data_IF_885883917345
#
_entry.id   IF_885883917345
#
_cell.length_a   1.000
_cell.length_b   1.000
_cell.length_c   1.000
_cell.angle_alpha   90.00
_cell.angle_beta   90.00
_cell.angle_gamma   90.00
#
_symmetry.space_group_name_H-M   'P 1'
#
loop_
_entity.id
_entity.type
_entity.pdbx_description
1 polymer ?
#
# COMPACT_ATOMS: atom_id res chain seq x y z
N UNK A 1 -68.46 50.19 0.62
CA UNK A 1 -67.73 49.59 1.36
C UNK A 1 -66.76 48.88 0.51
N UNK A 2 -65.19 49.25 1.30
CA UNK A 2 -64.31 49.53 0.21
C UNK A 2 -63.34 48.93 1.23
N UNK A 3 -63.12 47.25 1.38
CA UNK A 3 -62.21 46.50 2.05
C UNK A 3 -60.49 47.00 1.55
N UNK A 4 -59.78 47.03 2.47
CA UNK A 4 -58.40 47.58 1.91
C UNK A 4 -57.69 45.87 2.85
N UNK A 5 -56.78 45.74 1.59
CA UNK A 5 -55.88 44.45 2.11
C UNK A 5 -54.65 44.68 1.91
N UNK A 6 -54.25 44.57 3.10
CA UNK A 6 -52.89 44.23 3.98
C UNK A 6 -52.07 43.36 2.99
N UNK A 7 -50.65 44.13 2.44
CA UNK A 7 -49.57 43.19 1.36
C UNK A 7 -49.06 42.49 2.78
N UNK A 8 -48.21 41.25 2.32
CA UNK A 8 -47.91 40.10 2.99
C UNK A 8 -46.42 40.89 3.50
N UNK A 9 -46.28 40.45 4.85
CA UNK A 9 -44.94 40.76 5.78
C UNK A 9 -44.06 39.48 4.83
N UNK A 10 -43.00 40.23 3.80
CA UNK A 10 -41.59 39.66 3.73
C UNK A 10 -40.63 39.11 4.63
N UNK A 11 -40.82 38.02 5.37
CA UNK A 11 -39.65 37.25 6.18
C UNK A 11 -38.43 37.26 5.69
N UNK A 12 -37.88 38.03 6.32
CA UNK A 12 -36.31 38.63 5.84
C UNK A 12 -35.07 37.44 6.63
N UNK A 13 -35.34 36.18 5.65
CA UNK A 13 -34.44 35.16 5.99
C UNK A 13 -32.98 35.41 6.96
N UNK A 14 -32.77 35.60 7.27
CA UNK A 14 -31.60 35.97 8.81
C UNK A 14 -30.63 35.26 8.27
N UNK A 15 -29.48 35.34 7.59
CA UNK A 15 -28.05 35.25 7.02
C UNK A 15 -27.79 34.57 8.20
N UNK A 16 -27.18 33.04 8.45
CA UNK A 16 -26.64 32.78 9.79
C UNK A 16 -25.16 33.61 10.08
N UNK A 17 -25.03 33.67 11.14
CA UNK A 17 -23.51 34.27 11.83
C UNK A 17 -22.46 33.18 11.42
N UNK A 18 -21.27 33.93 11.00
CA UNK A 18 -20.26 33.32 10.65
C UNK A 18 -19.58 32.06 11.57
N UNK A 19 -19.80 32.68 12.85
CA UNK A 19 -19.87 31.41 13.84
C UNK A 19 -20.90 30.30 14.10
N UNK A 20 -22.15 30.52 14.00
CA UNK A 20 -23.23 29.56 13.17
C UNK A 20 -22.66 28.52 12.13
N UNK A 21 -21.90 29.06 10.77
CA UNK A 21 -21.57 28.26 10.00
C UNK A 21 -20.11 27.47 10.42
N UNK A 22 -19.02 27.73 11.03
CA UNK A 22 -18.26 27.05 11.67
C UNK A 22 -18.35 26.35 12.72
N UNK A 23 -19.75 26.34 13.47
CA UNK A 23 -20.33 25.16 14.20
C UNK A 23 -21.17 24.33 13.50
N UNK A 24 -21.58 24.54 12.73
CA UNK A 24 -22.30 23.41 11.66
C UNK A 24 -21.40 22.27 10.57
N UNK A 25 -20.05 23.80 10.24
CA UNK A 25 -19.27 22.49 9.96
C UNK A 25 -18.03 21.34 10.73
N UNK A 26 -18.49 22.32 12.10
CA UNK A 26 -17.86 21.10 12.90
C UNK A 26 -18.50 19.84 13.37
N UNK A 27 -20.09 20.31 12.81
CA UNK A 27 -20.69 18.90 13.45
C UNK A 27 -21.27 18.26 12.14
N UNK A 28 -20.61 18.98 11.08
CA UNK A 28 -20.60 17.70 10.02
C UNK A 28 -19.55 16.95 9.45
N UNK A 29 -18.37 17.21 10.67
CA UNK A 29 -17.27 15.96 10.56
C UNK A 29 -17.41 14.81 11.34
N UNK A 30 -18.86 14.53 11.84
CA UNK A 30 -18.84 13.32 12.97
C UNK A 30 -17.93 13.60 13.75
N UNK A 31 -17.13 13.56 14.08
CA UNK A 31 -16.08 13.57 15.47
C UNK A 31 -16.05 15.18 15.73
N UNK A 32 -16.55 15.29 17.47
CA UNK A 32 -16.12 16.32 18.31
C UNK A 32 -14.90 16.08 18.40
N UNK A 33 -13.88 15.99 18.11
CA UNK A 33 -12.12 15.79 18.23
C UNK A 33 -11.68 16.98 18.89
N UNK A 34 -11.10 17.27 20.17
CA UNK A 34 -10.98 18.32 20.47
C UNK A 34 -9.56 18.84 19.19
N UNK A 35 -9.30 20.22 19.60
CA UNK A 35 -8.04 20.96 18.77
C UNK A 35 -6.41 19.77 19.39
N UNK A 36 -6.79 19.20 20.60
CA UNK A 36 -5.86 18.19 20.91
C UNK A 36 -5.30 17.20 20.01
N UNK A 37 -6.10 16.43 19.26
CA UNK A 37 -6.87 14.96 18.47
C UNK A 37 -5.66 15.37 17.36
N UNK A 38 -5.57 16.97 16.99
CA UNK A 38 -4.57 17.19 15.70
C UNK A 38 -3.06 16.62 15.75
N UNK A 39 -2.63 17.02 16.97
CA UNK A 39 -1.09 16.58 17.27
C UNK A 39 -1.08 14.84 17.53
N UNK A 40 -2.33 14.45 17.87
CA UNK A 40 -2.62 12.91 18.03
C UNK A 40 -2.20 12.26 16.75
N UNK A 41 -2.93 12.83 15.79
CA UNK A 41 -2.54 11.94 14.82
C UNK A 41 -1.39 12.14 14.01
N UNK A 42 -0.78 12.45 13.96
CA UNK A 42 0.84 12.90 13.76
C UNK A 42 1.69 11.68 14.22
N UNK A 43 0.96 11.58 15.68
CA UNK A 43 1.49 10.40 16.36
C UNK A 43 1.11 8.83 15.76
N UNK A 44 0.15 9.02 15.57
CA UNK A 44 -0.63 7.70 14.67
C UNK A 44 -0.09 7.08 13.43
N UNK A 45 0.09 8.24 13.06
CA UNK A 45 0.29 8.23 11.14
C UNK A 45 1.52 7.21 11.55
N UNK A 46 2.98 7.74 12.55
CA UNK A 46 3.83 6.98 12.79
C UNK A 46 3.51 5.64 13.40
N UNK A 47 2.75 5.17 14.57
CA UNK A 47 2.35 3.81 15.16
C UNK A 47 1.92 3.43 13.80
N UNK A 48 0.90 3.76 13.01
CA UNK A 48 0.38 2.69 11.94
C UNK A 48 1.65 2.30 11.19
N UNK A 49 2.28 3.37 10.96
CA UNK A 49 3.48 3.16 10.02
C UNK A 49 4.65 1.70 10.04
N UNK A 50 4.99 2.11 11.67
CA UNK A 50 5.50 1.15 11.96
C UNK A 50 4.52 -0.41 12.46
N UNK A 51 4.08 -0.20 12.25
CA UNK A 51 3.28 -1.42 13.04
C UNK A 51 2.49 -2.33 11.72
N UNK A 52 2.64 -1.36 10.70
CA UNK A 52 2.62 -1.98 9.08
C UNK A 52 3.78 -2.70 8.79
N UNK A 53 4.91 -1.73 9.03
CA UNK A 53 6.64 -2.18 8.62
C UNK A 53 6.30 -3.49 9.50
N UNK A 54 6.24 -4.21 11.02
CA UNK A 54 6.35 -5.01 11.72
C UNK A 54 5.64 -6.32 11.07
N UNK A 55 4.19 -6.07 10.92
CA UNK A 55 3.36 -6.54 10.54
C UNK A 55 3.80 -7.52 9.06
N UNK A 56 4.12 -6.52 7.82
CA UNK A 56 4.84 -6.76 6.59
C UNK A 56 5.85 -7.76 6.39
N UNK A 57 7.59 -7.24 7.77
CA UNK A 57 8.29 -8.20 8.16
C UNK A 57 8.15 -9.23 8.46
N UNK A 58 6.85 -9.54 9.30
CA UNK A 58 6.98 -10.66 9.89
C UNK A 58 6.11 -11.67 9.10
N UNK A 59 5.02 -10.99 8.18
CA UNK A 59 4.74 -11.80 6.87
C UNK A 59 5.51 -12.48 5.91
N UNK A 60 6.23 -11.51 5.26
CA UNK A 60 6.94 -11.49 4.83
C UNK A 60 8.60 -13.22 4.62
N UNK A 61 9.10 -12.80 6.39
CA UNK A 61 9.43 -13.78 7.13
C UNK A 61 9.13 -15.16 6.96
N UNK A 62 7.64 -15.32 7.37
CA UNK A 62 7.08 -16.55 7.78
C UNK A 62 6.68 -17.10 6.25
N UNK A 63 6.36 -15.92 5.09
CA UNK A 63 6.79 -16.60 3.21
C UNK A 63 8.13 -16.92 2.92
N UNK A 64 9.09 -16.99 3.55
CA UNK A 64 10.37 -16.98 2.72
C UNK A 64 10.41 -18.37 2.43
N UNK A 65 9.73 -19.22 2.82
CA UNK A 65 9.24 -21.03 1.81
C UNK A 65 8.96 -20.52 0.53
N UNK A 66 7.98 -19.78 0.48
CA UNK A 66 6.92 -19.85 -1.04
C UNK A 66 8.03 -18.75 -1.53
N UNK A 67 8.55 -17.57 -1.22
CA UNK A 67 9.57 -17.09 -1.72
C UNK A 67 10.76 -17.69 -2.51
N UNK A 68 11.25 -18.25 -1.98
CA UNK A 68 12.00 -19.13 -2.09
C UNK A 68 11.90 -20.11 -3.18
N UNK A 69 11.04 -20.59 -3.21
CA UNK A 69 9.97 -22.00 -3.72
C UNK A 69 9.63 -20.80 -5.48
N UNK A 70 9.27 -19.57 -5.04
CA UNK A 70 8.82 -18.60 -6.56
C UNK A 70 10.22 -18.21 -7.01
N UNK A 71 11.35 -18.14 -6.30
CA UNK A 71 12.58 -17.68 -6.93
C UNK A 71 13.32 -18.48 -7.49
N UNK A 72 13.32 -19.99 -7.73
CA UNK A 72 14.14 -21.25 -7.82
C UNK A 72 13.15 -21.57 -9.29
N UNK A 73 11.37 -21.63 -9.43
CA UNK A 73 11.28 -21.60 -10.03
C UNK A 73 11.14 -20.84 -11.44
N UNK A 74 11.39 -19.97 -11.19
CA UNK A 74 11.76 -18.84 -12.16
C UNK A 74 13.02 -18.62 -12.52
N UNK A 75 13.93 -19.28 -11.90
CA UNK A 75 15.24 -19.14 -12.03
C UNK A 75 15.56 -20.45 -13.58
N UNK A 76 16.88 -20.21 -14.30
CA UNK A 76 17.48 -21.56 -15.36
C UNK A 76 17.63 -22.33 -14.73
N UNK A 77 18.05 -22.99 -12.97
CA UNK A 77 18.02 -23.93 -12.31
C UNK A 77 16.85 -24.84 -12.63
N UNK A 78 15.87 -24.55 -13.12
CA UNK A 78 14.41 -25.54 -13.73
C UNK A 78 14.80 -25.70 -14.98
N UNK A 79 15.20 -27.49 -15.24
CA UNK A 79 14.92 -27.86 -17.25
C UNK A 79 13.59 -27.45 -17.23
N UNK A 80 13.76 -26.72 -18.14
CA UNK A 80 12.19 -26.28 -18.94
C UNK A 80 11.57 -27.65 -19.29
N UNK A 81 12.05 -29.02 -19.86
CA UNK A 81 11.47 -30.13 -19.61
C UNK A 81 10.78 -31.03 -18.55
N UNK A 82 11.29 -30.49 -17.47
CA UNK A 82 10.65 -31.27 -16.16
C UNK A 82 9.53 -31.09 -16.24
N UNK A 83 8.25 -32.02 -16.34
CA UNK A 83 7.34 -32.58 -16.34
C UNK A 83 6.16 -32.10 -14.74
N UNK A 84 7.24 -31.25 -13.88
CA UNK A 84 6.92 -31.02 -12.29
C UNK A 84 7.80 -29.98 -12.21
N UNK A 85 7.62 -28.40 -12.71
CA UNK A 85 8.75 -27.58 -12.06
C UNK A 85 8.39 -27.02 -10.83
N UNK A 86 7.46 -26.87 -10.44
CA UNK A 86 7.40 -26.61 -9.26
C UNK A 86 7.76 -27.45 -8.13
N UNK A 87 7.16 -28.91 -8.12
CA UNK A 87 7.59 -29.98 -7.30
C UNK A 87 9.06 -29.85 -7.31
N UNK A 88 9.99 -29.66 -8.32
CA UNK A 88 11.64 -29.51 -8.36
C UNK A 88 11.81 -28.33 -8.10
N UNK A 89 11.61 -26.90 -7.92
CA UNK A 89 11.28 -25.71 -7.31
C UNK A 89 11.54 -26.29 -5.55
N UNK A 90 9.82 -27.08 -5.07
CA UNK A 90 10.04 -27.12 -3.85
C UNK A 90 11.51 -28.55 -3.57
N UNK A 91 11.57 -29.14 -4.17
CA UNK A 91 12.54 -30.37 -3.44
C UNK A 91 13.85 -29.13 -3.72
N UNK A 92 14.73 -28.81 -4.55
CA UNK A 92 15.76 -27.84 -4.22
C UNK A 92 15.40 -26.59 -3.12
N UNK A 93 14.03 -25.71 -3.04
CA UNK A 93 14.23 -24.93 -1.80
C UNK A 93 14.08 -25.47 -0.83
N UNK A 94 14.22 -26.67 -0.44
CA UNK A 94 14.47 -27.97 0.93
C UNK A 94 15.57 -28.65 1.18
N UNK A 95 16.22 -28.66 -0.35
CA UNK A 95 17.56 -29.41 -0.26
C UNK A 95 18.26 -29.56 0.97
N UNK A 96 18.59 -28.50 1.76
CA UNK A 96 19.27 -28.36 2.41
C UNK A 96 18.63 -28.49 4.30
N UNK A 97 17.34 -28.97 4.00
CA UNK A 97 16.31 -29.03 5.35
C UNK A 97 15.54 -28.46 5.04
N UNK A 98 14.31 -28.57 6.33
CA UNK A 98 13.29 -27.77 6.25
C UNK A 98 13.64 -26.37 6.39
N UNK A 99 14.45 -25.70 7.58
CA UNK A 99 14.91 -24.51 7.38
C UNK A 99 15.62 -23.92 6.37
N UNK A 100 16.01 -24.51 5.44
CA UNK A 100 17.02 -24.26 4.33
C UNK A 100 16.41 -22.56 3.86
N UNK A 101 15.36 -22.47 3.41
CA UNK A 101 14.67 -20.91 2.95
C UNK A 101 14.92 -19.80 3.72
N UNK A 102 15.39 -20.08 5.37
CA UNK A 102 15.59 -19.18 6.37
C UNK A 102 16.61 -18.74 6.19
N UNK A 103 17.75 -19.60 5.97
CA UNK A 103 19.10 -19.40 6.16
C UNK A 103 19.42 -18.64 5.47
N UNK A 104 18.96 -17.92 4.29
CA UNK A 104 19.54 -16.74 2.86
C UNK A 104 19.02 -15.55 3.70
N UNK A 105 18.04 -15.28 4.91
CA UNK A 105 17.41 -14.33 5.51
C UNK A 105 18.41 -13.43 6.21
N UNK A 106 19.23 -12.53 5.44
CA UNK A 106 19.80 -11.89 6.91
C UNK A 106 19.33 -10.45 7.04
N UNK A 107 19.94 -10.63 8.50
CA UNK A 107 19.32 -9.47 9.39
C UNK A 107 18.71 -8.16 8.11
N UNK A 108 20.03 -7.66 7.26
CA UNK A 108 19.24 -6.37 6.26
C UNK A 108 18.17 -7.35 5.68
N UNK A 109 17.50 -7.75 5.26
CA UNK A 109 16.71 -8.60 4.59
C UNK A 109 15.58 -8.11 5.46
N UNK A 110 15.40 -8.36 6.99
CA UNK A 110 14.34 -7.71 7.85
C UNK A 110 13.82 -6.48 7.55
N UNK A 111 15.10 -6.21 7.95
CA UNK A 111 15.14 -4.59 8.19
C UNK A 111 14.80 -3.75 6.79
N UNK A 112 15.19 -4.32 5.30
CA UNK A 112 14.97 -3.82 3.99
C UNK A 112 13.38 -4.07 4.13
N UNK A 113 12.54 -4.95 4.36
CA UNK A 113 11.13 -5.49 4.86
C UNK A 113 10.46 -4.28 5.55
N UNK A 114 10.47 -4.21 6.99
CA UNK A 114 10.23 -3.92 7.75
C UNK A 114 10.20 -1.79 7.31
N UNK A 115 11.44 -1.27 6.80
CA UNK A 115 11.43 -0.38 6.35
C UNK A 115 10.49 0.07 4.85
N UNK A 116 10.44 -0.92 4.03
CA UNK A 116 9.49 -0.64 2.90
C UNK A 116 7.57 -0.99 3.08
N UNK A 117 7.66 -1.29 4.43
CA UNK A 117 6.09 -1.51 4.85
C UNK A 117 5.78 -0.22 5.41
N UNK A 118 6.88 0.63 6.09
CA UNK A 118 6.75 1.46 7.07
C UNK A 118 6.21 2.69 6.32
N UNK A 119 7.70 3.03 5.36
CA UNK A 119 7.54 4.12 4.40
C UNK A 119 6.28 3.84 3.76
N UNK A 120 6.02 2.79 2.97
CA UNK A 120 4.34 2.78 2.35
C UNK A 120 3.27 3.09 3.21
N UNK A 121 3.43 2.93 4.21
CA UNK A 121 2.18 3.36 5.08
C UNK A 121 2.22 4.68 5.76
N UNK A 122 3.68 5.33 5.58
CA UNK A 122 3.67 6.53 6.50
C UNK A 122 3.39 7.47 4.82
N UNK A 123 3.79 6.99 3.88
CA UNK A 123 3.46 7.65 2.78
C UNK A 123 2.47 8.19 2.36
N UNK A 124 1.47 6.61 2.50
CA UNK A 124 0.39 6.85 1.75
C UNK A 124 -1.04 7.37 2.57
N UNK A 125 -0.83 7.42 4.46
CA UNK A 125 -1.74 7.76 5.69
C UNK A 125 -1.17 9.90 5.68
N UNK A 126 0.15 9.95 5.43
CA UNK A 126 0.70 11.59 5.06
C UNK A 126 -0.37 12.28 4.17
N UNK A 127 -0.25 11.56 2.83
CA UNK A 127 -0.37 12.33 1.78
C UNK A 127 -2.02 12.06 1.93
N UNK A 128 -2.73 11.29 2.18
CA UNK A 128 -4.36 11.11 2.47
C UNK A 128 -4.69 11.72 3.46
N UNK A 129 -3.82 12.65 4.34
CA UNK A 129 -4.39 13.56 5.71
C UNK A 129 -4.18 15.12 4.97
N UNK A 130 -3.07 15.26 4.35
CA UNK A 130 -3.00 16.46 3.67
C UNK A 130 -3.61 16.44 2.53
N UNK A 131 -3.75 15.91 1.65
CA UNK A 131 -4.69 15.99 0.12
C UNK A 131 -6.38 15.76 0.78
N UNK A 132 -6.71 15.07 1.77
CA UNK A 132 -7.69 15.72 2.09
C UNK A 132 -8.46 17.03 2.30
N UNK A 133 -7.35 17.85 3.43
CA UNK A 133 -7.46 18.59 3.74
C UNK A 133 -7.32 20.09 3.31
N UNK A 134 -6.79 19.82 2.15
CA UNK A 134 -6.13 20.83 1.11
C UNK A 134 -7.36 20.80 0.04
N UNK A 135 -7.84 19.43 -0.63
CA UNK A 135 -9.24 19.13 -1.52
C UNK A 135 -10.57 19.74 -0.94
N UNK A 136 -10.59 19.35 0.45
CA UNK A 136 -11.80 19.33 1.51
C UNK A 136 -12.67 17.91 1.05
N UNK A 137 -12.01 17.16 0.80
CA UNK A 137 -12.67 15.60 0.55
C UNK A 137 -11.90 14.60 1.91
N UNK A 138 -13.11 13.99 1.60
CA UNK A 138 -12.80 12.81 2.89
C UNK A 138 -12.02 12.55 2.83
N UNK A 139 -11.42 11.42 4.23
CA UNK A 139 -10.22 10.47 4.19
C UNK A 139 -10.66 9.04 3.37
N UNK A 140 -9.53 8.11 3.24
CA UNK A 140 -9.83 6.76 3.12
C UNK A 140 -10.30 6.39 4.23
N UNK A 141 -11.55 5.46 4.18
CA UNK A 141 -12.06 4.40 5.28
C UNK A 141 -11.44 3.97 5.83
N UNK A 142 -10.69 3.99 7.39
CA UNK A 142 -10.23 3.46 8.24
C UNK A 142 -11.32 2.57 9.31
N UNK A 143 -10.52 1.86 10.00
CA UNK A 143 -10.80 0.66 11.35
C UNK A 143 -12.31 0.76 11.30
N UNK A 144 -13.26 1.14 12.33
CA UNK A 144 -14.33 1.36 12.54
C UNK A 144 -15.31 1.69 11.42
N UNK A 145 -15.12 2.61 10.39
CA UNK A 145 -15.56 2.99 9.17
C UNK A 145 -15.89 2.16 8.10
N UNK A 146 -14.86 1.23 7.71
CA UNK A 146 -15.09 -0.06 6.98
C UNK A 146 -16.67 -0.60 7.41
N UNK A 147 -17.25 -0.84 8.80
CA UNK A 147 -17.96 -1.39 8.77
C UNK A 147 -19.40 -0.82 9.08
N UNK A 148 -19.13 0.32 8.71
CA UNK A 148 -20.10 1.36 8.54
C UNK A 148 -21.11 1.23 7.07
N UNK A 149 -22.31 1.90 7.17
CA UNK A 149 -23.56 2.30 6.13
C UNK A 149 -22.52 2.70 5.27
N UNK A 150 -22.34 2.96 4.39
CA UNK A 150 -21.46 4.37 3.28
C UNK A 150 -23.01 5.32 3.05
N UNK A 151 -22.70 6.42 3.29
CA UNK A 151 -23.78 7.69 3.67
C UNK A 151 -24.51 7.24 2.06
N UNK A 152 -25.88 8.08 2.05
CA UNK A 152 -26.81 7.82 0.69
C UNK A 152 -26.79 9.27 0.56
N UNK A 153 -27.05 9.59 -0.59
CA UNK A 153 -27.72 11.37 -0.90
C UNK A 153 -28.46 11.52 0.00
N UNK A 154 -28.36 12.73 0.73
CA UNK A 154 -29.06 13.64 1.27
C UNK A 154 -28.59 12.92 3.41
N UNK A 155 -27.85 12.05 3.13
CA UNK A 155 -27.00 11.71 4.99
C UNK A 155 -25.87 12.74 4.91
N UNK A 156 -25.69 13.15 5.81
CA UNK A 156 -23.94 13.67 6.32
C UNK A 156 -23.58 12.69 6.23
N UNK A 157 -22.17 13.51 5.29
CA UNK A 157 -21.14 12.58 4.46
C UNK A 157 -21.48 11.70 3.44
N UNK A 158 -22.36 12.40 2.25
CA UNK A 158 -22.65 12.05 1.26
C UNK A 158 -22.09 13.09 0.09
N UNK A 159 -20.92 12.25 -0.60
CA UNK A 159 -19.94 12.90 -1.46
C UNK A 159 -20.70 14.04 -2.82
N UNK A 160 -21.31 15.00 -3.19
CA UNK A 160 -21.79 15.56 -4.09
C UNK A 160 -20.72 15.11 -5.57
N UNK A 161 -21.37 15.25 -6.56
CA UNK A 161 -21.05 14.95 -8.08
C UNK A 161 -19.66 15.26 -7.82
N UNK A 162 -19.06 16.92 -7.61
CA UNK A 162 -17.96 17.49 -7.84
C UNK A 162 -16.67 16.90 -6.94
N UNK A 163 -17.44 16.99 -5.76
CA UNK A 163 -16.41 16.66 -4.25
C UNK A 163 -15.96 15.56 -4.52
N UNK A 164 -16.65 14.58 -5.26
CA UNK A 164 -16.33 13.14 -5.99
C UNK A 164 -15.28 12.80 -7.08
N UNK A 165 -15.04 13.61 -7.70
CA UNK A 165 -13.82 13.92 -8.60
C UNK A 165 -12.91 14.19 -7.71
N UNK A 166 -12.89 14.72 -6.90
CA UNK A 166 -11.79 15.26 -6.18
C UNK A 166 -11.17 14.18 -5.09
N UNK A 167 -12.33 13.36 -4.79
CA UNK A 167 -12.22 12.26 -3.61
C UNK A 167 -11.95 11.22 -4.98
N UNK A 168 -11.61 10.89 -5.84
CA UNK A 168 -11.65 10.01 -6.70
C UNK A 168 -9.73 10.13 -7.50
N UNK A 169 -9.71 11.91 -7.56
CA UNK A 169 -8.36 11.94 -8.28
C UNK A 169 -7.31 11.91 -6.97
N UNK A 170 -7.73 12.04 -5.48
CA UNK A 170 -6.63 11.74 -4.24
C UNK A 170 -6.50 10.53 -4.82
N UNK A 171 -7.73 9.52 -3.96
CA UNK A 171 -7.32 8.29 -3.99
C UNK A 171 -6.75 7.39 -5.35
N UNK A 172 -6.38 8.28 -6.50
CA UNK A 172 -5.69 7.72 -7.35
C UNK A 172 -4.32 7.97 -7.56
N UNK A 173 -3.91 9.22 -6.82
CA UNK A 173 -2.80 9.69 -6.38
C UNK A 173 -2.11 9.17 -5.46
N UNK A 174 -2.71 9.25 -4.97
CA UNK A 174 -1.44 8.87 -2.90
C UNK A 174 -1.62 7.81 -3.62
N UNK A 175 -1.39 6.26 -4.03
CA UNK A 175 -1.07 5.17 -4.22
C UNK A 175 0.22 5.21 -5.03
N UNK A 176 -0.16 5.90 -6.25
CA UNK A 176 1.00 6.42 -6.95
C UNK A 176 2.49 6.90 -6.21
N UNK A 177 1.83 8.06 -5.92
CA UNK A 177 3.17 8.38 -4.80
C UNK A 177 3.59 7.66 -3.61
N UNK A 178 2.55 6.76 -2.83
CA UNK A 178 3.34 5.99 -1.96
C UNK A 178 4.37 4.83 -2.40
N UNK A 179 3.62 4.29 -3.92
CA UNK A 179 4.41 3.09 -4.86
C UNK A 179 5.74 3.56 -5.20
N UNK A 180 5.71 4.58 -5.68
CA UNK A 180 7.12 5.15 -6.23
C UNK A 180 8.37 5.95 -5.26
N UNK A 181 7.66 6.11 -3.79
CA UNK A 181 8.52 6.40 -2.94
C UNK A 181 8.83 5.10 -1.94
N UNK A 182 7.89 3.94 -1.38
CA UNK A 182 8.51 2.83 -1.45
C UNK A 182 9.29 2.18 -2.32
N UNK A 183 9.28 2.23 -3.64
CA UNK A 183 10.10 1.75 -4.96
C UNK A 183 11.24 2.06 -4.79
N UNK A 184 11.65 3.85 -4.60
CA UNK A 184 12.93 4.02 -4.05
C UNK A 184 13.47 3.23 -2.93
N UNK A 185 12.65 3.31 -1.95
CA UNK A 185 13.57 2.87 -0.74
C UNK A 185 13.86 1.21 -0.76
N UNK A 186 13.28 0.44 -2.10
CA UNK A 186 12.88 -1.36 -1.61
C UNK A 186 13.81 -1.97 -2.84
N UNK A 187 13.59 -0.56 -4.00
CA UNK A 187 13.99 -1.64 -5.47
C UNK A 187 15.77 -1.89 -5.42
N UNK A 188 16.40 -1.18 -4.83
CA UNK A 188 17.97 -2.11 -4.78
C UNK A 188 18.32 -3.08 -4.16
N UNK A 189 17.57 -3.33 -2.94
CA UNK A 189 17.76 -4.67 -1.90
C UNK A 189 16.46 -5.48 -2.51
N UNK A 190 15.67 -5.37 -2.91
CA UNK A 190 15.09 -6.23 -3.89
C UNK A 190 15.73 -7.06 -5.13
N UNK A 191 16.42 -5.91 -5.96
CA UNK A 191 17.50 -6.43 -7.05
C UNK A 191 18.67 -7.63 -6.39
N UNK A 192 19.11 -6.52 -5.09
CA UNK A 192 20.06 -7.08 -5.00
C UNK A 192 19.69 -9.04 -3.88
N UNK A 193 18.94 -9.40 -3.83
CA UNK A 193 18.10 -10.03 -3.69
C UNK A 193 17.89 -10.78 -4.51
N UNK A 194 17.39 -10.52 -5.90
CA UNK A 194 17.14 -11.60 -7.06
C UNK A 194 18.64 -12.23 -7.73
N UNK A 195 19.48 -11.11 -7.87
CA UNK A 195 20.96 -11.33 -8.44
C UNK A 195 21.52 -12.10 -7.53
N UNK A 196 22.01 -11.73 -5.81
CA UNK A 196 22.98 -12.04 -5.33
C UNK A 196 23.91 -10.64 -5.42
N UNK A 197 24.63 -10.37 -4.40
CA UNK A 197 25.50 -9.25 -3.90
C UNK A 197 26.81 -9.09 -4.96
N UNK A 198 27.13 -10.49 -5.62
CA UNK A 198 27.91 -10.05 -6.30
C UNK A 198 27.62 -9.26 -7.89
N UNK A 199 26.72 -10.24 -8.20
CA UNK A 199 26.14 -9.79 -9.58
C UNK A 199 25.19 -8.52 -9.77
N UNK A 200 24.63 -8.21 -8.07
CA UNK A 200 24.62 -6.47 -8.47
C UNK A 200 25.25 -5.71 -8.49
N UNK A 201 26.76 -6.01 -7.93
CA UNK A 201 28.03 -5.02 -7.90
C UNK A 201 28.22 -4.78 -8.83
N UNK A 202 27.95 -5.73 -10.02
CA UNK A 202 28.37 -5.48 -11.23
C UNK A 202 27.46 -4.98 -12.18
N UNK A 203 25.80 -5.25 -12.12
CA UNK A 203 24.82 -4.22 -12.23
C UNK A 203 25.04 -2.84 -12.37
N UNK A 204 25.64 -2.70 -11.13
CA UNK A 204 25.37 -1.24 -10.10
C UNK A 204 26.83 -0.74 -10.53
N UNK A 205 28.07 -1.15 -11.14
CA UNK A 205 28.76 -0.37 -12.01
C UNK A 205 28.56 0.15 -13.48
N UNK A 206 27.32 -0.66 -13.74
CA UNK A 206 27.07 -0.81 -15.28
C UNK A 206 26.25 0.45 -15.39
N UNK A 207 25.39 0.72 -14.06
CA UNK A 207 24.65 2.04 -13.72
C UNK A 207 25.05 3.41 -14.50
N UNK A 208 26.47 3.79 -14.53
CA UNK A 208 27.00 4.49 -15.01
C UNK A 208 27.26 5.89 -13.58
N UNK A 209 27.46 7.02 -14.16
CA UNK A 209 27.51 8.32 -13.40
C UNK A 209 25.88 8.75 -13.05
N UNK A 210 25.19 8.34 -13.24
CA UNK A 210 23.31 8.81 -13.55
C UNK A 210 23.31 9.06 -12.07
N UNK A 211 23.06 9.74 -10.99
CA UNK A 211 22.52 9.58 -10.02
C UNK A 211 21.72 9.01 -9.21
N UNK A 212 20.42 9.07 -10.37
CA UNK A 212 19.09 9.07 -10.03
C UNK A 212 18.83 7.54 -10.51
N UNK A 213 19.73 6.99 -11.52
CA UNK A 213 19.62 5.55 -11.75
C UNK A 213 20.43 4.86 -10.92
N UNK A 214 21.33 5.33 -10.03
CA UNK A 214 21.96 4.99 -8.97
C UNK A 214 21.17 4.83 -7.96
N UNK A 215 20.29 6.02 -7.21
CA UNK A 215 19.68 6.38 -6.04
C UNK A 215 18.29 4.77 -6.46
N UNK A 216 17.86 5.26 -7.67
CA UNK A 216 16.95 4.27 -7.72
C UNK A 216 16.58 2.71 -7.64
N UNK A 217 18.06 2.47 -8.50
CA UNK A 217 18.41 1.02 -9.29
C UNK A 217 17.77 0.63 -10.22
N UNK A 218 18.23 -0.17 -11.22
CA UNK A 218 17.61 -0.98 -12.53
C UNK A 218 16.19 -1.33 -12.10
N UNK A 219 15.43 -1.22 -13.19
CA UNK A 219 14.15 -1.72 -13.62
C UNK A 219 13.06 -0.81 -12.55
N UNK A 220 13.38 -0.11 -12.16
CA UNK A 220 12.69 1.05 -11.11
C UNK A 220 11.50 1.24 -11.52
N UNK A 221 11.21 1.41 -12.97
CA UNK A 221 9.56 1.82 -13.60
C UNK A 221 9.03 0.74 -12.98
N UNK A 222 9.06 -0.62 -13.76
CA UNK A 222 8.42 -2.01 -13.37
C UNK A 222 8.11 -2.12 -11.92
N UNK A 223 9.12 -1.98 -11.51
CA UNK A 223 9.05 -2.23 -9.58
C UNK A 223 8.16 -1.17 -9.40
N UNK A 224 8.00 0.15 -9.64
CA UNK A 224 7.13 1.06 -9.09
C UNK A 224 5.42 1.11 -9.43
N UNK A 225 5.42 0.13 -10.91
CA UNK A 225 4.15 0.15 -11.14
C UNK A 225 3.55 -0.95 -10.70
N UNK A 226 4.09 -2.19 -10.00
CA UNK A 226 3.80 -3.30 -8.94
C UNK A 226 3.57 -2.53 -8.04
N UNK A 227 3.63 -1.90 -7.06
CA UNK A 227 3.79 -0.86 -5.65
C UNK A 227 2.53 -0.14 -5.56
N UNK A 228 2.71 0.47 -6.77
CA UNK A 228 1.32 1.40 -6.96
C UNK A 228 0.03 0.33 -7.06
N UNK A 229 0.39 -0.55 -8.02
CA UNK A 229 -1.22 -1.54 -7.83
C UNK A 229 -1.29 -2.43 -6.59
N UNK A 230 -0.41 -2.59 -5.72
CA UNK A 230 -0.85 -3.10 -4.63
C UNK A 230 -0.66 -2.05 -3.43
N UNK A 231 -0.37 -0.84 -3.42
CA UNK A 231 -1.12 0.04 -2.82
C UNK A 231 -2.72 0.05 -2.98
N UNK A 232 -2.66 0.64 -4.20
CA UNK A 232 -4.37 0.97 -4.25
C UNK A 232 -5.10 -0.17 -4.07
N UNK A 233 -4.75 -1.64 -4.11
CA UNK A 233 -5.66 -3.04 -3.89
C UNK A 233 -6.02 -2.48 -2.43
N UNK A 234 -4.60 -2.54 -1.60
CA UNK A 234 -4.69 -2.44 -0.28
C UNK A 234 -5.32 -1.98 0.80
N UNK A 235 -5.05 -0.30 -0.03
CA UNK A 235 -5.01 0.28 1.44
C UNK A 235 -6.03 1.29 0.46
N UNK A 236 -6.89 1.07 -0.99
CA UNK A 236 -8.06 2.07 -1.40
C UNK A 236 -9.28 1.22 -1.71
N UNK A 237 -8.83 0.39 -2.53
CA UNK A 237 -9.95 -0.94 -3.21
C UNK A 237 -10.11 -1.54 -1.90
N UNK A 238 -9.59 -1.70 -1.48
CA UNK A 238 -10.27 -2.69 -0.53
C UNK A 238 -11.73 -2.64 0.66
N UNK A 239 -10.80 -1.19 1.51
CA UNK A 239 -11.66 -1.14 2.15
C UNK A 239 -12.68 -0.11 1.52
N UNK A 240 -12.45 0.53 0.73
CA UNK A 240 -13.88 1.30 -0.65
C UNK A 240 -14.78 0.36 -0.66
N UNK A 241 -14.29 -0.94 -1.34
CA UNK A 241 -14.95 -1.78 -2.26
C UNK A 241 -16.30 -2.47 -1.16
N UNK A 242 -15.31 -3.08 -0.24
CA UNK A 242 -15.68 -3.77 0.60
C UNK A 242 -17.05 -2.57 2.01
N UNK A 243 -16.82 -1.66 1.66
CA UNK A 243 -17.70 -0.42 1.94
C UNK A 243 -18.94 -0.23 1.96
N UNK A 244 -18.76 -0.31 0.66
CA UNK A 244 -19.42 -0.07 -0.76
C UNK A 244 -20.54 -0.82 -1.51
N UNK A 245 -19.67 -2.32 -1.23
CA UNK A 245 -20.70 -3.07 -1.94
C UNK A 245 -20.55 -4.60 -0.71
N UNK A 246 -20.03 -4.64 0.13
CA UNK A 246 -20.06 -5.64 1.26
C UNK A 246 -21.57 -5.48 2.03
N UNK A 247 -22.51 -6.89 1.65
CA UNK A 247 -23.72 -6.83 2.20
C UNK A 247 -23.29 -6.79 3.85
N UNK A 248 -24.24 -5.61 4.69
CA UNK A 248 -23.86 -4.87 5.88
C UNK A 248 -24.29 -6.03 6.78
N UNK A 249 -25.33 -6.05 6.50
CA UNK A 249 -25.77 -8.09 7.67
C UNK A 249 -24.52 -8.76 7.95
N UNK A 250 -23.48 -9.27 6.57
CA UNK A 250 -22.22 -9.86 6.71
C UNK A 250 -21.18 -9.48 7.18
N UNK A 251 -20.98 -8.06 7.46
CA UNK A 251 -19.76 -7.83 7.62
C UNK A 251 -19.13 -8.04 9.14
N UNK A 252 -17.91 -8.67 8.93
CA UNK A 252 -17.03 -8.68 10.28
C UNK A 252 -15.77 -8.87 9.96
N UNK A 253 -15.28 -8.91 10.62
CA UNK A 253 -13.55 -9.02 10.86
C UNK A 253 -13.12 -10.22 9.72
N UNK A 254 -13.45 -11.24 9.88
CA UNK A 254 -13.18 -12.42 9.37
C UNK A 254 -13.78 -12.49 7.27
N UNK A 255 -14.74 -11.68 7.42
CA UNK A 255 -15.50 -11.37 6.08
C UNK A 255 -14.62 -10.34 5.14
N UNK A 256 -14.07 -9.16 6.40
CA UNK A 256 -12.92 -8.68 5.54
C UNK A 256 -11.43 -9.21 5.25
N UNK A 257 -11.06 -9.72 6.33
CA UNK A 257 -9.94 -10.52 5.89
C UNK A 257 -9.91 -11.47 4.24
N UNK A 258 -11.57 -12.44 4.17
CA UNK A 258 -11.49 -13.06 2.96
C UNK A 258 -11.98 -12.09 1.95
N UNK A 259 -12.11 -10.88 1.96
CA UNK A 259 -12.53 -10.04 0.98
C UNK A 259 -11.29 -9.37 0.32
N UNK A 260 -10.70 -9.03 1.04
CA UNK A 260 -9.37 -8.92 0.94
C UNK A 260 -7.80 -9.29 -0.11
N UNK A 261 -7.89 -11.07 0.66
CA UNK A 261 -7.12 -11.38 -0.19
C UNK A 261 -7.50 -11.95 -1.27
N UNK A 262 -9.10 -12.13 -1.65
CA UNK A 262 -9.74 -12.72 -2.62
C UNK A 262 -9.52 -11.34 -3.67
N UNK A 263 -9.41 -10.36 -3.05
CA UNK A 263 -9.31 -8.96 -4.11
C UNK A 263 -7.94 -8.83 -4.47
N UNK A 264 -6.86 -9.28 -3.64
CA UNK A 264 -5.73 -9.23 -4.14
C UNK A 264 -5.24 -10.35 -4.94
N UNK A 265 -5.74 -11.58 -5.02
CA UNK A 265 -5.66 -12.42 -5.91
C UNK A 265 -6.06 -12.03 -7.06
N UNK A 266 -7.14 -11.71 -7.37
CA UNK A 266 -7.70 -11.36 -9.05
C UNK A 266 -7.00 -9.61 -9.45
N UNK A 267 -7.22 -8.75 -8.28
CA UNK A 267 -6.69 -7.21 -9.04
C UNK A 267 -5.45 -7.16 -8.88
N UNK A 268 -5.12 -7.10 -7.70
CA UNK A 268 -3.26 -7.37 -6.92
C UNK A 268 -2.69 -7.76 -7.96
N UNK A 269 -2.47 -9.27 -7.65
CA UNK A 269 -1.70 -10.11 -7.82
C UNK A 269 -1.25 -10.14 -9.25
N UNK A 270 -2.52 -10.21 -9.98
CA UNK A 270 -2.80 -10.69 -11.69
C UNK A 270 -2.03 -9.49 -12.01
N UNK A 271 -2.11 -8.17 -12.00
CA UNK A 271 -0.89 -7.55 -12.36
C UNK A 271 0.08 -7.23 -12.18
N UNK A 272 0.39 -7.52 -10.70
CA UNK A 272 1.86 -7.16 -10.26
C UNK A 272 2.65 -8.77 -10.73
N UNK A 273 2.02 -9.57 -11.21
CA UNK A 273 2.72 -10.60 -11.62
C UNK A 273 3.24 -10.35 -13.31
N UNK A 274 2.47 -9.77 -13.85
CA UNK A 274 2.47 -9.53 -14.97
C UNK A 274 4.12 -8.25 -15.24
N UNK A 275 3.79 -7.32 -14.22
CA UNK A 275 4.77 -6.35 -14.10
C UNK A 275 6.04 -6.68 -13.88
N UNK A 276 6.02 -7.74 -12.25
CA UNK A 276 7.28 -8.38 -12.08
C UNK A 276 8.04 -9.64 -13.14
N UNK A 277 7.53 -9.84 -13.89
CA UNK A 277 7.84 -10.31 -15.40
C UNK A 277 8.29 -9.73 -16.20
N UNK A 278 7.77 -8.55 -16.32
CA UNK A 278 8.63 -7.26 -16.70
C UNK A 278 9.65 -6.36 -16.55
N UNK A 279 9.45 -6.48 -15.54
CA UNK A 279 10.79 -6.32 -14.07
C UNK A 279 12.00 -7.43 -14.34
N UNK A 280 11.69 -8.67 -13.95
CA UNK A 280 12.79 -9.33 -14.16
C UNK A 280 13.32 -9.49 -15.58
N UNK A 281 12.41 -9.54 -16.73
CA UNK A 281 13.28 -9.52 -18.17
C UNK A 281 14.10 -7.66 -18.44
N UNK A 282 13.47 -6.84 -17.53
CA UNK A 282 14.05 -5.78 -17.85
C UNK A 282 15.39 -5.90 -17.04
N UNK A 283 15.64 -6.17 -15.71
CA UNK A 283 16.71 -6.24 -15.45
C UNK A 283 17.63 -7.42 -15.82
N UNK A 284 17.66 -8.69 -16.78
CA UNK A 284 18.63 -9.05 -17.41
C UNK A 284 18.83 -8.85 -18.55
N UNK A 285 18.15 -7.50 -19.23
CA UNK A 285 18.69 -6.77 -20.19
C UNK A 285 19.28 -5.30 -19.91
N UNK A 286 19.30 -5.39 -18.22
CA UNK A 286 20.19 -4.37 -17.77
C UNK A 286 21.80 -4.89 -17.36
N UNK A 287 21.34 -5.84 -16.95
CA UNK A 287 22.71 -7.11 -17.14
C UNK A 287 23.49 -7.10 -17.94
N UNK A 288 22.98 -7.90 -19.66
CA UNK A 288 23.47 -7.92 -20.80
C UNK A 288 23.97 -6.53 -21.19
N UNK A 289 23.19 -5.64 -21.62
CA UNK A 289 22.94 -4.27 -21.89
C UNK A 289 24.58 -3.26 -21.71
N UNK A 290 25.30 -3.50 -20.89
CA UNK A 290 26.49 -2.70 -20.42
C UNK A 290 26.01 -1.29 -20.00
N UNK A 291 24.65 -1.28 -19.15
CA UNK A 291 24.56 -0.20 -18.38
C UNK A 291 23.65 1.04 -19.28
N UNK A 292 23.34 0.25 -20.32
CA UNK A 292 22.28 1.03 -21.17
C UNK A 292 20.96 1.30 -20.57
N UNK A 293 20.27 2.19 -21.05
CA UNK A 293 18.78 2.75 -20.63
C UNK A 293 17.82 1.63 -20.99
N UNK A 294 17.26 0.96 -19.84
CA UNK A 294 15.95 -0.46 -20.33
C UNK A 294 14.93 0.79 -20.79
N UNK A 295 14.96 -0.35 -22.36
CA UNK A 295 13.48 0.17 -23.13
C UNK A 295 12.42 -0.84 -22.90
N UNK A 296 11.66 -0.25 -22.20
CA UNK A 296 10.13 -1.16 -21.67
C UNK A 296 9.57 -1.66 -22.97
N UNK A 297 9.76 -1.04 -24.06
CA UNK A 297 9.08 -1.73 -25.67
C UNK A 297 9.72 -2.33 -26.24
N UNK A 298 10.85 -2.35 -25.70
CA UNK A 298 11.87 -3.55 -26.73
C UNK A 298 11.88 -4.75 -25.99
N UNK A 299 11.92 -4.84 -24.07
CA UNK A 299 11.99 -5.93 -23.62
C UNK A 299 10.59 -6.90 -23.77
N UNK A 300 9.17 -6.05 -24.06
CA UNK A 300 7.71 -6.25 -24.07
C UNK A 300 8.12 -7.09 -25.54
N UNK A 301 8.41 -6.21 -26.36
CA UNK A 301 8.54 -6.92 -27.86
C UNK A 301 9.16 -8.01 -28.08
N UNK A 302 10.40 -8.50 -27.54
CA UNK A 302 11.34 -9.43 -27.51
C UNK A 302 10.59 -10.19 -27.00
N UNK A 303 10.13 -9.93 -25.82
CA UNK A 303 9.20 -11.04 -25.33
C UNK A 303 8.65 -11.68 -25.67
N UNK A 304 7.40 -11.44 -26.10
CA UNK A 304 6.12 -11.57 -26.91
C UNK A 304 6.86 -12.08 -28.43
N UNK A 305 8.01 -11.92 -29.04
CA UNK A 305 8.06 -12.60 -30.16
C UNK A 305 8.73 -13.81 -29.48
N UNK A 306 9.40 -14.20 -28.58
CA UNK A 306 10.52 -15.41 -28.04
C UNK A 306 9.03 -16.36 -27.66
N UNK A 307 8.28 -15.87 -26.90
CA UNK A 307 7.59 -16.82 -26.00
C UNK A 307 5.97 -16.37 -25.93
N UNK A 308 5.55 -15.45 -26.18
CA UNK A 308 4.52 -14.63 -26.62
C UNK A 308 3.79 -14.33 -25.22
N UNK A 309 2.53 -14.54 -24.61
CA UNK A 309 1.91 -13.90 -24.21
C UNK A 309 2.54 -14.66 -22.37
N UNK A 310 3.01 -15.62 -22.54
CA UNK A 310 3.58 -16.89 -22.00
C UNK A 310 4.92 -16.36 -21.12
N UNK A 311 5.52 -15.12 -22.06
CA UNK A 311 6.91 -14.64 -21.37
C UNK A 311 6.61 -13.29 -20.21
N UNK A 312 5.16 -13.41 -20.09
CA UNK A 312 4.49 -11.87 -19.19
C UNK A 312 3.73 -12.81 -18.09
N UNK A 313 3.29 -14.06 -18.61
CA UNK A 313 2.28 -14.63 -18.01
C UNK A 313 2.20 -16.17 -18.27
N UNK A 314 2.50 -17.40 -17.03
CA UNK A 314 2.62 -18.37 -17.16
C UNK A 314 1.75 -18.93 -16.05
N UNK A 315 1.09 -19.68 -15.96
CA UNK A 315 0.38 -20.64 -14.74
C UNK A 315 1.00 -20.69 -13.61
N UNK A 316 2.43 -21.44 -13.69
CA UNK A 316 3.28 -21.78 -13.04
C UNK A 316 3.51 -20.47 -12.00
N UNK A 317 4.49 -19.25 -12.73
CA UNK A 317 4.86 -18.52 -12.27
C UNK A 317 3.74 -17.38 -11.56
N UNK A 318 2.30 -17.70 -12.12
CA UNK A 318 0.91 -17.04 -11.77
C UNK A 318 0.46 -17.57 -9.95
N UNK A 319 1.04 -18.72 -9.82
CA UNK A 319 0.48 -19.53 -8.78
C UNK A 319 1.58 -19.50 -8.10
N UNK A 320 2.76 -19.22 -8.23
CA UNK A 320 3.99 -19.17 -7.38
C UNK A 320 3.68 -17.48 -6.46
N UNK A 321 3.23 -16.59 -7.12
CA UNK A 321 3.24 -15.43 -6.95
C UNK A 321 2.43 -15.35 -6.24
N UNK A 322 1.24 -16.07 -6.70
CA UNK A 322 -0.38 -15.96 -5.56
C UNK A 322 -0.23 -16.48 -4.18
N UNK A 323 0.28 -17.51 -3.93
CA UNK A 323 0.67 -18.18 -3.16
C UNK A 323 1.95 -17.53 -2.05
N UNK A 324 2.63 -16.72 -2.60
CA UNK A 324 3.76 -15.62 -1.73
C UNK A 324 3.16 -14.22 -1.34
N UNK A 325 2.15 -13.75 -2.19
CA UNK A 325 2.01 -11.89 -2.36
C UNK A 325 0.63 -12.24 -1.64
N UNK A 326 -0.72 -13.33 -2.25
CA UNK A 326 -2.01 -12.86 -1.36
C UNK A 326 -1.82 -13.27 0.01
N UNK A 327 -1.16 -13.87 1.02
CA UNK A 327 -1.05 -13.91 1.95
C UNK A 327 -0.98 -12.60 2.60
N UNK A 328 0.75 -11.83 1.96
CA UNK A 328 1.39 -10.96 2.56
C UNK A 328 0.45 -9.67 2.50
N UNK A 329 -0.18 -9.83 1.20
CA UNK A 329 -0.66 -8.07 0.67
C UNK A 329 -2.53 -8.20 0.55
N UNK A 330 -2.98 -9.82 0.62
CA UNK A 330 -4.48 -9.60 0.93
C UNK A 330 -4.85 -9.36 2.35
N UNK A 331 -3.84 -9.45 3.21
CA UNK A 331 -4.49 -9.35 4.77
C UNK A 331 -3.63 -8.18 5.22
N UNK A 332 -3.10 -7.62 4.71
CA UNK A 332 -3.01 -6.12 5.17
C UNK A 332 -3.61 -5.08 5.29
N UNK A 333 -5.59 -4.89 4.60
CA UNK A 333 -6.35 -4.52 5.17
C UNK A 333 -6.53 -5.01 5.82
N UNK A 334 -7.21 -6.19 6.55
CA UNK A 334 -7.69 -6.46 7.60
C UNK A 334 -6.64 -6.24 8.71
N UNK A 335 -5.67 -6.43 9.00
CA UNK A 335 -4.98 -5.76 10.38
C UNK A 335 -4.69 -4.28 9.90
N UNK A 336 -4.50 -3.69 9.11
CA UNK A 336 -4.24 -2.04 9.10
C UNK A 336 -5.44 -1.63 9.50
N UNK A 337 -7.05 -2.19 9.44
CA UNK A 337 -7.90 -1.71 9.66
C UNK A 337 -8.64 -2.42 11.08
N UNK A 338 -8.01 -3.65 11.23
CA UNK A 338 -8.95 -4.28 12.77
C UNK A 338 -7.91 -4.61 13.58
N UNK A 339 -6.78 -4.60 13.29
CA UNK A 339 -5.92 -5.15 14.43
C UNK A 339 -4.90 -3.90 14.87
N UNK A 340 -4.80 -3.08 13.95
CA UNK A 340 -3.78 -1.30 14.33
C UNK A 340 -4.96 -0.74 14.97
N UNK A 341 -6.18 -0.55 14.99
CA UNK A 341 -7.05 0.45 16.00
C UNK A 341 -7.34 -0.21 17.37
N UNK A 342 -6.75 -1.30 17.52
CA UNK A 342 -6.45 -1.58 18.78
C UNK A 342 -5.43 -1.38 19.46
N UNK A 343 -4.44 -1.40 19.47
CA UNK A 343 -3.67 -0.80 19.68
C UNK A 343 -3.57 0.57 19.76
N UNK A 344 -3.79 1.54 19.27
CA UNK A 344 -4.22 3.18 19.29
C UNK A 344 -4.07 3.70 20.30
N UNK A 345 -4.94 3.58 21.05
CA UNK A 345 -5.34 4.12 22.57
C UNK A 345 -4.27 3.70 23.59
N UNK A 346 -3.79 2.55 23.43
CA UNK A 346 -2.84 2.03 24.52
C UNK A 346 -1.46 3.17 24.35
N UNK A 347 -1.28 3.00 22.63
CA UNK A 347 -0.12 4.40 22.27
C UNK A 347 -0.10 5.39 22.51
N UNK A 348 -0.89 5.81 22.58
CA UNK A 348 -1.39 7.53 22.68
C UNK A 348 -0.99 8.06 23.83
N UNK A 349 -1.87 6.87 24.84
CA UNK A 349 -1.88 7.04 26.33
C UNK A 349 -0.46 7.04 26.66
N UNK A 350 0.79 6.01 26.62
CA UNK A 350 1.93 6.18 26.64
C UNK A 350 2.98 6.59 25.71
N UNK A 351 2.56 7.23 24.07
CA UNK A 351 2.91 8.00 24.08
C UNK A 351 3.00 9.86 24.97
N UNK A 352 1.92 10.19 25.31
CA UNK A 352 1.83 11.76 26.29
C UNK A 352 2.37 11.06 27.47
N UNK A 353 2.58 10.22 28.10
CA UNK A 353 3.29 9.95 29.20
C UNK A 353 5.02 10.74 29.23
N UNK A 354 5.24 9.76 28.03
CA UNK A 354 6.67 9.52 27.41
C UNK A 354 6.71 11.61 27.46
N UNK A 355 5.67 11.70 26.58
CA UNK A 355 6.14 13.19 25.84
C UNK A 355 6.14 14.54 27.11
N UNK A 356 5.57 14.24 28.24
CA UNK A 356 4.67 15.22 29.29
C UNK A 356 6.14 14.71 30.05
N UNK A 357 6.72 13.84 30.45
CA UNK A 357 7.98 13.74 30.99
C UNK A 357 9.23 14.13 30.36
N UNK A 358 9.24 14.25 29.02
CA UNK A 358 10.62 15.07 28.59
C UNK A 358 9.96 16.42 28.68
N UNK A 359 9.08 16.87 28.90
CA UNK A 359 8.67 18.27 28.69
C UNK A 359 9.01 18.93 29.94
N UNK A 360 8.98 17.98 30.98
CA UNK A 360 9.14 18.31 32.16
C UNK A 360 10.69 18.36 32.43
N UNK A 361 11.14 17.37 31.74
CA UNK A 361 12.52 17.21 31.90
C UNK A 361 13.60 18.89 31.64
N UNK A 362 13.20 19.04 30.27
CA UNK A 362 13.56 20.13 29.39
C UNK A 362 12.56 21.68 30.62
N UNK A 363 11.46 21.80 30.71
CA UNK A 363 11.19 22.89 31.12
C UNK A 363 11.17 22.70 32.79
N UNK A 364 12.40 23.11 33.58
CA UNK A 364 12.31 22.72 34.93
C UNK A 364 11.82 23.97 35.33
N UNK A 365 10.78 24.04 36.36
CA UNK A 365 9.91 25.03 36.88
C UNK A 365 11.03 25.78 37.63
N UNK A 366 11.41 27.03 37.61
CA UNK A 366 11.97 27.99 38.14
C UNK A 366 11.32 28.18 39.58
#
# INVERSE_FOLDING_TARGET
MARTSDPPVEAQARRPSGRTRARLQRSISGTDIPLAVEEDNNSLVLYRSFGLGGYGAALRFAGMPLERIALISNSTQIKKDAGQPILQAIRLAFQDGAFAPYKVVGRASVVAWFLQYSVMGFVFQSLDVVLSKTLGTERVPYGSQIMQKPPKEGDTGYIAGSERVKYVAKTSMVPVCAGAIESIVSNRAEVQRYYGIEAFGKIEKQLGSNPVARACGPAFVANTMRNVVMSTTSFVMTPTLYQLYYPQERKSTTSLFWFGLGLNIFCGNVVAITQQALWGRALDDCAVGGGRAISYARVVREGLASDGLGAFFTPSKWSTRVLMNAPAQGTIPWFYNEVLPLGEKPFLKAYKGVRDSILEFITPVP
#
